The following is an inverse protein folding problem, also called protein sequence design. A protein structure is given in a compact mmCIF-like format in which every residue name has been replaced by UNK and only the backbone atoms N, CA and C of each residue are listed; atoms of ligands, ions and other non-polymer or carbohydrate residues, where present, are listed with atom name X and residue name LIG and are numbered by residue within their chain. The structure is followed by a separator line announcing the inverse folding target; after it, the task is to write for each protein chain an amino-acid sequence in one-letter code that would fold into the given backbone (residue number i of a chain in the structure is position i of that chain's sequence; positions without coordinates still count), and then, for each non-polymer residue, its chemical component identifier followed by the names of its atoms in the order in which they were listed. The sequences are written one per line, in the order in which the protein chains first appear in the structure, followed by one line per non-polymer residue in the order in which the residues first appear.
data_IF_130050248114
#
_entry.id   IF_130050248114
#
_cell.length_a   1.000
_cell.length_b   1.000
_cell.length_c   1.000
_cell.angle_alpha   90.00
_cell.angle_beta   90.00
_cell.angle_gamma   90.00
#
_symmetry.space_group_name_H-M   'P 1'
#
loop_
_entity.id
_entity.type
_entity.pdbx_description
1 polymer ?
#
# COMPACT_ATOMS: atom_id res chain seq x y z
N UNK A 1 -5.16 9.09 13.67
CA UNK A 1 -4.81 7.51 13.95
C UNK A 1 -5.52 7.12 13.77
N UNK A 2 -6.24 6.42 12.97
CA UNK A 2 -7.58 5.93 12.27
C UNK A 2 -7.68 4.25 12.30
N UNK A 3 -5.90 3.92 12.09
CA UNK A 3 -5.83 2.32 11.37
C UNK A 3 -4.85 1.99 12.29
N UNK A 4 -5.19 0.71 13.12
CA UNK A 4 -4.10 0.20 13.82
C UNK A 4 -3.48 -1.09 13.44
N UNK A 5 -2.15 -1.48 13.89
CA UNK A 5 -1.17 -2.28 13.26
C UNK A 5 -1.97 -3.70 13.46
N UNK A 6 -2.95 -4.20 14.55
CA UNK A 6 -3.72 -5.35 14.33
C UNK A 6 -4.55 -5.31 13.09
N UNK A 7 -5.50 -3.78 12.69
CA UNK A 7 -6.18 -4.40 11.61
C UNK A 7 -5.34 -4.18 10.06
N UNK A 8 -4.21 -3.95 10.07
CA UNK A 8 -3.21 -4.49 8.94
C UNK A 8 -2.65 -5.49 8.70
N UNK A 9 -2.66 -6.48 10.20
CA UNK A 9 -1.65 -7.44 10.14
C UNK A 9 -2.71 -8.55 9.63
N UNK A 10 -4.51 -8.87 9.94
CA UNK A 10 -5.05 -9.42 10.04
C UNK A 10 -5.06 -10.15 8.45
N UNK A 11 -4.99 -11.17 8.07
CA UNK A 11 -5.47 -11.84 6.61
C UNK A 11 -7.06 -12.01 5.90
N UNK A 12 -7.71 -11.84 6.86
CA UNK A 12 -9.13 -12.36 6.51
C UNK A 12 -9.51 -11.03 6.29
N UNK A 13 -10.71 -10.98 5.32
CA UNK A 13 -11.59 -10.02 4.94
C UNK A 13 -12.68 -9.81 5.90
N UNK A 14 -12.59 -8.47 6.62
CA UNK A 14 -13.32 -7.67 7.47
C UNK A 14 -14.30 -6.83 6.98
N UNK A 15 -15.65 -6.62 6.35
CA UNK A 15 -16.26 -5.62 5.87
C UNK A 15 -16.55 -4.23 6.77
N UNK A 16 -16.24 -4.88 8.63
CA UNK A 16 -16.12 -3.88 9.53
C UNK A 16 -14.96 -2.13 8.88
N UNK A 17 -14.24 -2.80 8.45
CA UNK A 17 -12.83 -2.10 8.42
C UNK A 17 -13.27 -0.78 7.32
N UNK A 18 -14.31 -0.78 6.40
CA UNK A 18 -14.61 0.40 5.62
C UNK A 18 -15.20 1.39 6.79
N UNK A 19 -15.81 1.33 7.85
CA UNK A 19 -15.93 2.40 8.94
C UNK A 19 -14.81 3.08 9.46
N UNK A 20 -13.94 2.27 9.24
CA UNK A 20 -11.95 3.51 9.35
C UNK A 20 -11.94 4.47 7.82
N UNK A 21 -12.70 4.03 7.12
CA UNK A 21 -12.83 5.04 5.97
C UNK A 21 -13.65 6.16 5.63
N UNK A 22 -13.10 7.61 5.12
CA UNK A 22 -14.00 8.48 5.05
C UNK A 22 -14.09 8.59 3.74
N UNK A 23 -14.82 9.47 3.19
CA UNK A 23 -15.17 9.92 1.63
C UNK A 23 -14.09 11.08 1.20
N UNK A 24 -13.30 11.33 0.26
CA UNK A 24 -12.92 12.25 -0.47
C UNK A 24 -12.69 12.50 -1.44
N UNK A 25 -12.92 14.27 -2.04
CA UNK A 25 -12.73 14.29 -3.46
C UNK A 25 -11.78 13.87 -4.33
N UNK A 26 -12.12 13.00 -5.79
CA UNK A 26 -10.48 12.79 -6.83
C UNK A 26 -9.33 13.93 -6.48
N UNK A 27 -8.45 13.11 -6.09
CA UNK A 27 -7.24 14.06 -6.52
C UNK A 27 -6.95 14.35 -4.73
N UNK A 28 -7.71 14.17 -3.48
CA UNK A 28 -7.42 14.71 -1.95
C UNK A 28 -6.80 13.24 -1.78
N UNK A 29 -6.43 11.87 -2.03
CA UNK A 29 -5.65 11.10 -1.66
C UNK A 29 -4.60 11.24 -2.16
N UNK A 30 -3.81 11.41 -0.66
CA UNK A 30 -2.12 11.19 -0.79
C UNK A 30 -1.43 10.17 -1.94
N UNK A 31 -1.99 9.26 -1.09
CA UNK A 31 -1.01 7.56 -1.74
C UNK A 31 -2.66 6.90 -2.17
N UNK A 32 -2.25 5.87 -3.22
CA UNK A 32 -2.28 4.87 -3.42
C UNK A 32 -1.53 3.38 -2.68
N UNK A 33 -1.90 2.47 -1.40
CA UNK A 33 -1.34 1.58 -1.02
C UNK A 33 -1.24 0.78 -1.67
N UNK A 34 -0.36 -0.12 -2.21
CA UNK A 34 0.05 -1.00 -3.01
C UNK A 34 0.75 -2.07 -2.68
N UNK A 35 0.26 -3.49 -1.98
CA UNK A 35 0.98 -4.63 -1.08
C UNK A 35 1.27 -5.94 -1.64
N UNK A 36 1.77 -6.74 -1.57
CA UNK A 36 1.02 -7.84 -1.33
C UNK A 36 0.48 -8.55 -0.03
N UNK A 37 -0.35 -9.53 -0.08
CA UNK A 37 -1.06 -9.51 1.54
C UNK A 37 -0.30 -10.60 1.96
N UNK A 38 0.75 -11.79 0.80
CA UNK A 38 1.55 -12.23 1.47
C UNK A 38 2.79 -12.03 1.96
N UNK A 39 2.90 -10.75 2.15
CA UNK A 39 4.28 -10.11 2.82
C UNK A 39 3.87 -10.00 4.15
N UNK A 40 5.14 -9.89 4.66
CA UNK A 40 5.56 -9.75 6.42
C UNK A 40 4.47 -8.45 6.31
N UNK A 41 3.72 -9.02 7.71
CA UNK A 41 2.78 -8.05 7.78
C UNK A 41 3.42 -6.83 8.95
N UNK A 42 4.31 -7.64 9.51
CA UNK A 42 5.24 -6.73 10.35
C UNK A 42 5.58 -5.59 9.90
N UNK A 43 6.37 -6.44 8.82
CA UNK A 43 7.31 -5.20 8.11
C UNK A 43 6.76 -4.03 6.84
N UNK A 44 5.61 -4.55 6.54
CA UNK A 44 4.57 -3.95 6.28
C UNK A 44 4.11 -2.82 7.25
N UNK A 45 3.68 -2.90 8.41
CA UNK A 45 3.35 -1.63 9.13
C UNK A 45 4.21 -1.01 9.25
N UNK A 46 5.93 -1.49 9.95
CA UNK A 46 6.74 -0.67 9.80
C UNK A 46 7.16 0.40 8.99
N UNK A 47 7.24 -0.29 7.48
CA UNK A 47 7.41 0.53 6.39
C UNK A 47 6.40 1.43 6.10
N UNK A 48 4.93 1.12 6.61
CA UNK A 48 3.82 2.30 6.42
C UNK A 48 3.89 3.14 7.26
N UNK A 49 4.70 2.66 8.39
CA UNK A 49 4.37 3.83 9.68
C UNK A 49 6.20 5.06 9.23
N UNK A 50 7.11 4.22 8.93
CA UNK A 50 8.06 5.14 8.43
C UNK A 50 7.97 5.93 7.60
N UNK A 51 7.08 5.76 6.36
CA UNK A 51 6.43 6.83 5.62
C UNK A 51 5.64 7.82 6.03
N UNK A 52 4.86 7.16 6.81
CA UNK A 52 3.55 8.31 7.52
C UNK A 52 4.55 9.26 8.42
N UNK A 53 5.57 8.65 8.90
CA UNK A 53 6.42 9.80 9.54
C UNK A 53 7.25 10.98 8.92
N UNK A 54 7.60 10.81 7.87
CA UNK A 54 8.20 11.63 6.65
C UNK A 54 7.33 12.23 6.02
N UNK A 55 6.15 11.58 5.52
CA UNK A 55 4.68 12.55 5.14
C UNK A 55 4.21 13.43 6.17
N UNK A 56 4.25 13.41 7.44
CA UNK A 56 4.17 14.10 8.45
C UNK A 56 4.83 15.48 9.02
N UNK A 57 6.26 15.18 8.50
CA UNK A 57 7.61 16.09 9.00
C UNK A 57 7.51 16.59 7.99
N UNK A 58 7.27 16.82 6.33
CA UNK A 58 6.56 17.49 5.08
C UNK A 58 5.49 18.27 4.99
N UNK A 59 5.34 17.37 5.98
CA UNK A 59 3.51 18.03 5.32
C UNK A 59 2.10 18.55 6.80
N UNK A 60 2.71 18.04 7.74
CA UNK A 60 1.61 18.81 8.86
C UNK A 60 1.00 17.99 9.60
N UNK A 61 0.66 16.94 8.41
CA UNK A 61 -1.06 16.25 9.18
C UNK A 61 -0.44 14.71 8.65
N UNK A 62 -1.81 14.33 9.21
CA UNK A 62 -1.80 12.67 9.31
C UNK A 62 -2.31 12.29 7.36
N UNK A 63 -1.52 11.51 6.02
CA UNK A 63 -1.66 11.06 5.25
C UNK A 63 -3.38 10.58 5.05
N UNK A 64 -4.40 10.93 4.19
CA UNK A 64 -4.83 10.27 3.75
C UNK A 64 -4.38 9.18 2.49
N UNK A 65 -4.66 7.43 2.79
CA UNK A 65 -4.53 6.68 1.59
C UNK A 65 -5.67 6.12 1.18
N UNK A 66 -5.63 5.31 -0.17
CA UNK A 66 -6.75 4.73 -0.53
C UNK A 66 -5.65 3.41 -0.08
N UNK A 67 -6.58 2.04 0.75
CA UNK A 67 -6.08 0.88 0.61
C UNK A 67 -6.90 0.23 0.63
N UNK A 68 -6.96 -0.97 -0.05
CA UNK A 68 -7.98 -2.01 -0.84
C UNK A 68 -8.17 -3.07 0.12
N UNK A 69 -7.66 -3.25 1.62
CA UNK A 69 -8.50 -4.07 2.52
C UNK A 69 -9.10 -2.90 3.03
N UNK A 70 -9.10 -1.88 3.30
CA UNK A 70 -10.46 -0.74 3.95
C UNK A 70 -10.82 -0.37 2.99
N UNK A 71 -10.98 0.47 1.84
CA UNK A 71 -11.41 0.62 0.81
C UNK A 71 -12.13 -0.36 -0.06
N UNK A 72 -12.38 -1.27 -0.45
CA UNK A 72 -12.88 -2.62 -0.99
C UNK A 72 -13.34 -3.44 -0.21
N UNK A 73 -14.84 -3.69 -0.56
CA UNK A 73 -15.70 -5.01 -0.19
C UNK A 73 -14.98 -5.88 -0.54
N UNK A 74 -13.92 -6.53 -0.08
CA UNK A 74 -13.51 -7.57 0.30
C UNK A 74 -14.10 -9.20 -0.29
N UNK A 75 -15.67 -9.01 -0.45
CA UNK A 75 -16.23 -10.15 -0.85
C UNK A 75 -16.81 -10.03 -2.55
N UNK A 76 -17.10 -9.43 -2.80
CA UNK A 76 -17.28 -8.33 -4.25
C UNK A 76 -15.58 -7.88 -4.77
N UNK A 77 -14.84 -8.62 -4.96
CA UNK A 77 -13.49 -8.01 -5.63
C UNK A 77 -14.13 -7.51 -6.99
N UNK A 78 -15.07 -7.88 -7.63
CA UNK A 78 -15.00 -8.02 -9.07
C UNK A 78 -15.30 -6.27 -9.19
N UNK A 79 -16.51 -6.27 -8.52
CA UNK A 79 -17.43 -4.52 -8.46
C UNK A 79 -15.76 -3.70 -8.54
N UNK A 80 -14.84 -4.16 -7.70
CA UNK A 80 -14.02 -3.22 -7.22
C UNK A 80 -12.76 -2.96 -8.71
N UNK A 81 -12.63 -3.84 -8.84
CA UNK A 81 -11.91 -3.80 -10.12
C UNK A 81 -12.26 -2.86 -11.06
N UNK A 82 -13.52 -2.48 -11.89
CA UNK A 82 -13.97 -1.64 -12.59
C UNK A 82 -13.17 -0.42 -11.63
N UNK A 83 -13.94 -0.05 -10.89
CA UNK A 83 -13.08 1.42 -9.80
C UNK A 83 -11.59 1.52 -9.77
N UNK A 84 -10.86 0.61 -9.91
CA UNK A 84 -9.53 0.79 -10.50
C UNK A 84 -8.60 1.45 -10.47
N UNK A 85 -9.06 1.61 -12.29
CA UNK A 85 -8.29 3.01 -12.43
C UNK A 85 -8.67 4.80 -12.06
N UNK A 86 -10.14 4.33 -11.18
CA UNK A 86 -10.51 5.96 -10.85
C UNK A 86 -9.79 6.07 -9.16
N UNK A 87 -9.80 5.10 -8.89
CA UNK A 87 -9.52 5.20 -7.45
C UNK A 87 -7.36 5.37 -7.40
N UNK A 88 -6.82 4.60 -8.30
CA UNK A 88 -5.85 4.83 -8.89
C UNK A 88 -5.51 6.39 -9.22
N UNK A 89 -6.19 6.98 -10.47
CA UNK A 89 -6.24 8.52 -10.68
C UNK A 89 -6.59 9.71 -9.69
N UNK A 90 -7.10 8.85 -8.98
CA UNK A 90 -7.49 9.82 -7.61
C UNK A 90 -6.08 10.21 -6.35
N UNK A 91 -4.97 9.44 -7.01
CA UNK A 91 -4.21 9.66 -5.54
C UNK A 91 -2.53 10.09 -6.36
N UNK A 92 -2.37 11.27 -5.46
CA UNK A 92 -0.80 11.69 -5.70
C UNK A 92 0.17 10.72 -6.04
N UNK A 93 0.48 9.94 -5.29
CA UNK A 93 1.56 9.30 -5.28
C UNK A 93 0.62 7.52 -5.10
N UNK A 94 1.88 6.77 -6.10
CA UNK A 94 1.50 5.00 -5.70
C UNK A 94 3.08 4.71 -4.27
N UNK A 95 1.98 4.43 -3.29
CA UNK A 95 3.10 3.77 -2.12
C UNK A 95 3.38 2.07 -2.45
N UNK A 96 4.33 1.66 -2.87
CA UNK A 96 4.47 0.38 -2.89
C UNK A 96 5.33 -0.25 -1.74
N UNK A 97 4.55 -1.23 -1.23
CA UNK A 97 5.16 -1.77 -0.03
C UNK A 97 5.66 -3.02 -0.19
N UNK A 98 6.82 -3.08 -0.72
CA UNK A 98 7.96 -4.60 -2.00
C UNK A 98 8.54 -5.18 -1.17
N UNK A 99 7.82 -5.97 -0.73
CA UNK A 99 8.17 -7.92 -0.40
C UNK A 99 8.77 -8.79 -1.02
N UNK A 100 8.48 -9.78 -0.92
CA UNK A 100 9.42 -11.00 -1.50
C UNK A 100 8.22 -11.41 -2.55
N UNK A 101 6.98 -11.10 -2.02
CA UNK A 101 5.76 -11.84 -2.96
C UNK A 101 5.66 -11.29 -4.30
N UNK A 102 5.79 -9.72 -3.84
CA UNK A 102 5.30 -8.56 -4.88
C UNK A 102 4.85 -8.53 -6.25
N UNK A 103 6.04 -8.74 -6.77
CA UNK A 103 6.47 -8.79 -8.10
C UNK A 103 5.84 -10.14 -8.55
N UNK A 104 5.32 -11.11 -7.76
CA UNK A 104 4.50 -12.43 -8.33
C UNK A 104 3.04 -12.04 -8.05
N UNK A 105 2.33 -11.34 -7.79
CA UNK A 105 0.96 -10.43 -7.50
C UNK A 105 0.40 -10.04 -8.96
N UNK A 106 -0.52 -10.67 -9.65
CA UNK A 106 -0.83 -10.08 -10.93
C UNK A 106 -1.36 -8.87 -10.85
N UNK A 107 -2.42 -8.76 -9.49
CA UNK A 107 -2.96 -7.78 -9.03
C UNK A 107 -1.75 -6.78 -8.46
N UNK A 108 -0.53 -6.45 -7.84
CA UNK A 108 0.37 -5.55 -7.45
C UNK A 108 0.81 -5.43 -9.00
N UNK A 109 1.39 -5.81 -9.79
CA UNK A 109 1.59 -5.73 -11.06
C UNK A 109 0.07 -4.52 -12.19
N UNK A 110 -0.59 -5.12 -11.81
CA UNK A 110 -1.72 -4.28 -12.00
C UNK A 110 -2.26 -2.68 -11.91
N UNK A 111 -2.09 -2.62 -10.31
CA UNK A 111 -1.80 -1.41 -9.90
C UNK A 111 -1.26 -0.65 -10.54
N UNK A 112 0.50 -0.93 -10.68
CA UNK A 112 1.32 -0.47 -11.19
C UNK A 112 1.39 -0.02 -12.18
N UNK A 113 1.15 -0.78 -13.49
CA UNK A 113 0.73 -0.65 -14.76
C UNK A 113 -0.77 0.10 -15.23
N UNK A 114 -1.44 0.19 -14.01
CA UNK A 114 -2.79 1.01 -14.17
C UNK A 114 -2.62 2.13 -13.80
N UNK A 115 -1.97 2.48 -12.78
CA UNK A 115 -0.90 3.54 -12.27
C UNK A 115 -0.59 4.77 -13.26
N UNK A 116 0.35 4.45 -14.30
CA UNK A 116 1.03 4.71 -15.18
C UNK A 116 0.22 4.85 -16.34
N UNK A 117 -0.47 3.86 -16.30
CA UNK A 117 -1.53 4.56 -18.17
C UNK A 117 -2.48 5.91 -17.27
N UNK A 118 -2.81 5.77 -16.29
CA UNK A 118 -3.91 6.95 -15.69
C UNK A 118 -3.48 7.95 -15.69
N UNK A 119 -1.88 8.45 -16.19
CA UNK A 119 -1.39 9.58 -15.68
C UNK A 119 -0.26 9.86 -15.01
N UNK A 120 -0.36 9.10 -13.99
CA UNK A 120 1.08 8.57 -13.30
C UNK A 120 2.32 9.18 -13.41
N UNK A 121 3.29 9.30 -13.39
CA UNK A 121 4.62 9.43 -13.05
C UNK A 121 5.55 8.85 -12.94
N UNK A 122 6.81 7.43 -13.11
CA UNK A 122 7.86 7.07 -12.26
C UNK A 122 8.25 8.30 -10.78
N UNK A 123 7.75 9.27 -10.94
CA UNK A 123 8.18 10.48 -9.84
C UNK A 123 7.45 10.68 -8.51
N UNK A 124 6.00 10.05 -8.91
CA UNK A 124 5.10 9.36 -8.39
C UNK A 124 5.22 8.17 -7.20
N UNK A 125 6.03 7.32 -7.72
CA UNK A 125 6.08 6.07 -7.54
C UNK A 125 7.22 6.20 -5.80
N UNK A 126 6.43 5.61 -4.96
CA UNK A 126 7.45 5.68 -3.51
C UNK A 126 7.65 4.29 -3.45
N UNK A 127 8.58 3.61 -3.51
CA UNK A 127 9.02 2.26 -3.14
C UNK A 127 9.21 2.00 -1.75
N UNK A 128 8.94 1.09 -0.67
CA UNK A 128 9.46 1.00 0.48
C UNK A 128 9.63 -0.45 0.44
N UNK A 129 11.00 -0.63 0.46
CA UNK A 129 11.58 -2.46 0.67
C UNK A 129 11.15 -2.73 2.02
N UNK A 130 10.61 -4.10 2.15
CA UNK A 130 10.44 -4.13 3.63
C UNK A 130 11.52 -5.42 3.92
N UNK A 131 11.95 -4.78 4.81
CA UNK A 131 12.80 -5.51 5.90
C UNK A 131 12.62 -6.60 6.39
N UNK A 132 12.88 -7.87 5.02
CA UNK A 132 12.81 -9.60 6.10
C UNK A 132 13.91 -9.50 7.40
N UNK A 133 13.14 -10.27 8.26
CA UNK A 133 14.56 -10.43 9.55
C UNK A 133 15.22 -11.57 8.78
N UNK A 134 16.98 -10.88 8.16
CA UNK A 134 17.81 -11.81 7.39
C UNK A 134 18.18 -12.60 8.95
N UNK A 135 18.18 -13.95 8.50
CA UNK A 135 19.44 -15.06 9.07
C UNK A 135 20.54 -14.23 8.89
N UNK A 136 21.24 -14.43 9.70
CA UNK A 136 22.86 -13.78 9.30
C UNK A 136 23.27 -13.96 8.00
N UNK A 137 23.50 -13.61 7.36
CA UNK A 137 24.32 -13.57 5.93
C UNK A 137 25.78 -13.26 6.78
N UNK A 138 26.50 -14.58 7.23
CA UNK A 138 27.72 -14.98 7.46
C UNK A 138 28.33 -14.75 6.52
N UNK A 139 29.37 -13.56 6.54
CA UNK A 139 30.33 -13.28 4.98
C UNK A 139 30.71 -14.46 4.66
N UNK A 140 30.95 -13.71 2.90
CA UNK A 140 31.59 -14.60 1.78
C UNK A 140 32.77 -13.96 2.12
N UNK A 141 33.40 -14.93 3.04
CA UNK A 141 34.75 -15.11 3.33
C UNK A 141 35.47 -15.58 2.05
N UNK A 142 35.99 -14.10 1.26
CA UNK A 142 36.93 -14.48 -0.07
C UNK A 142 38.25 -15.05 0.21
N UNK A 143 37.96 -16.30 -0.45
CA UNK A 143 39.58 -17.29 -0.50
C UNK A 143 39.93 -17.84 -2.34
#
# INVERSE_FOLDING_TARGET
DRVTKAMVLDSDPNPELLQHTERVALGEADAFVSHSWHDDADAKWEALQEWRAEFQEVMGREPRVWFDKFCIDQTNIADSLVGLPVYLAGCDKLLILHGETYERRLWCLLEMFTFIVMGGSVHNLVVRQLRTCQSDFAGFDAR
#
